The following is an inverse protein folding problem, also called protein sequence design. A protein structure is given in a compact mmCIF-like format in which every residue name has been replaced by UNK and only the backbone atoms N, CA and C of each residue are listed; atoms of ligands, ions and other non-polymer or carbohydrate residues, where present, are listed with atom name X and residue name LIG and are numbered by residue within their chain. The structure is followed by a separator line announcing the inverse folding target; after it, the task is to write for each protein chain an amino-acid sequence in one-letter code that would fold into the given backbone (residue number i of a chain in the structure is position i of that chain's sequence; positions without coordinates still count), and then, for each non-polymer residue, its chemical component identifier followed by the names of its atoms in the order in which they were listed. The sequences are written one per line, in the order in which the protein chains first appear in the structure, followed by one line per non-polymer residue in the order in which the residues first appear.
data_IF_939419313696
#
_entry.id   IF_939419313696
#
_cell.length_a   1.000
_cell.length_b   1.000
_cell.length_c   1.000
_cell.angle_alpha   90.00
_cell.angle_beta   90.00
_cell.angle_gamma   90.00
#
_symmetry.space_group_name_H-M   'P 1'
#
loop_
_entity.id
_entity.type
_entity.pdbx_description
1 polymer ?
#
# COMPACT_ATOMS: atom_id res chain seq x y z
N UNK A 1 50.05 -20.95 41.91
CA UNK A 1 48.35 -20.77 41.44
C UNK A 1 48.13 -21.82 40.98
N UNK A 2 47.40 -22.67 41.09
CA UNK A 2 46.84 -24.43 40.44
C UNK A 2 46.42 -23.82 39.10
N UNK A 3 47.22 -24.75 37.90
CA UNK A 3 46.54 -24.82 36.83
C UNK A 3 44.97 -24.63 36.59
N UNK A 4 44.14 -25.36 37.41
CA UNK A 4 43.25 -25.50 37.23
C UNK A 4 42.25 -24.37 37.65
N UNK A 5 42.52 -23.14 38.21
CA UNK A 5 41.99 -21.42 39.12
C UNK A 5 42.83 -21.06 37.56
N UNK A 6 43.61 -21.53 37.07
CA UNK A 6 44.30 -19.98 35.71
C UNK A 6 43.24 -20.58 34.20
N UNK A 7 42.85 -21.90 34.05
CA UNK A 7 42.46 -22.37 33.23
C UNK A 7 40.63 -21.40 33.66
N UNK A 8 40.21 -21.97 34.70
CA UNK A 8 38.97 -21.74 34.89
C UNK A 8 38.23 -20.25 34.63
N UNK A 9 39.63 -19.43 35.33
CA UNK A 9 39.67 -17.89 35.18
C UNK A 9 39.13 -17.30 33.75
N UNK A 10 40.33 -18.20 32.92
CA UNK A 10 40.46 -17.92 31.33
C UNK A 10 39.15 -18.30 30.56
N UNK A 11 38.69 -19.41 31.01
CA UNK A 11 36.94 -19.69 30.19
C UNK A 11 36.26 -18.59 30.64
N UNK A 12 36.41 -18.38 32.12
CA UNK A 12 34.99 -17.27 32.59
C UNK A 12 35.41 -15.97 32.00
N UNK A 13 36.38 -15.81 31.93
CA UNK A 13 36.79 -14.26 30.86
C UNK A 13 36.28 -14.38 29.49
N UNK A 14 36.27 -15.61 28.68
CA UNK A 14 36.21 -15.50 27.25
C UNK A 14 34.99 -16.01 27.44
N UNK A 15 33.66 -16.74 28.53
CA UNK A 15 32.50 -16.47 28.43
C UNK A 15 31.72 -14.95 28.90
N UNK A 16 32.14 -14.24 29.64
CA UNK A 16 32.15 -13.02 30.09
C UNK A 16 31.99 -11.91 28.29
N UNK A 17 33.08 -12.47 28.14
CA UNK A 17 33.41 -11.58 26.55
C UNK A 17 32.63 -11.53 25.68
N UNK A 18 32.14 -12.81 25.52
CA UNK A 18 31.20 -13.58 25.14
C UNK A 18 29.88 -12.95 24.70
N UNK A 19 29.64 -12.95 25.95
CA UNK A 19 28.08 -12.81 26.57
C UNK A 19 28.26 -10.80 26.48
N UNK A 20 28.88 -10.65 26.87
CA UNK A 20 29.09 -8.60 26.86
C UNK A 20 29.25 -8.32 25.89
N UNK A 21 29.57 -8.97 24.55
CA UNK A 21 29.39 -8.64 23.01
C UNK A 21 28.21 -9.11 22.16
N UNK A 22 27.35 -10.41 22.70
CA UNK A 22 26.23 -10.44 22.45
C UNK A 22 25.09 -9.45 23.23
N UNK A 23 25.15 -8.94 24.32
CA UNK A 23 24.44 -8.23 24.74
C UNK A 23 24.43 -6.59 24.16
N UNK A 24 26.04 -6.00 24.02
CA UNK A 24 25.90 -4.87 23.14
C UNK A 24 25.24 -4.78 21.83
N UNK A 25 26.00 -6.49 21.12
CA UNK A 25 25.41 -6.28 20.09
C UNK A 25 23.90 -6.03 19.87
N UNK A 26 23.10 -6.89 20.34
CA UNK A 26 21.85 -6.51 20.21
C UNK A 26 20.76 -5.65 21.08
N UNK A 27 21.62 -4.69 21.97
CA UNK A 27 21.32 -3.22 21.93
C UNK A 27 21.14 -2.47 21.20
N UNK A 28 22.48 -2.81 20.58
CA UNK A 28 22.73 -1.88 19.26
C UNK A 28 21.79 -2.54 17.97
N UNK A 29 21.34 -3.43 17.92
CA UNK A 29 20.57 -4.00 16.80
C UNK A 29 19.13 -3.32 17.12
N UNK A 30 18.84 -3.12 18.27
CA UNK A 30 17.86 -3.09 18.37
C UNK A 30 17.55 -1.27 18.41
N UNK A 31 18.54 -0.58 19.31
CA UNK A 31 18.54 0.46 19.25
C UNK A 31 18.69 1.09 17.89
N UNK A 32 19.25 0.65 16.48
CA UNK A 32 19.41 1.14 15.14
C UNK A 32 18.09 0.95 14.75
N UNK A 33 17.87 -0.41 15.06
CA UNK A 33 16.11 -0.30 14.20
C UNK A 33 15.13 0.11 14.64
N UNK A 34 15.07 0.54 15.70
CA UNK A 34 14.03 1.37 16.15
C UNK A 34 14.07 2.72 16.07
N UNK A 35 15.50 3.90 16.36
CA UNK A 35 15.86 5.20 15.85
C UNK A 35 15.54 5.33 14.39
N UNK A 36 16.12 4.08 13.52
CA UNK A 36 16.00 4.36 11.81
C UNK A 36 14.88 3.58 11.12
N UNK A 37 13.77 3.25 12.18
CA UNK A 37 12.30 2.49 11.47
C UNK A 37 11.85 3.64 10.75
N UNK A 38 10.90 3.45 9.65
CA UNK A 38 9.87 4.45 9.34
C UNK A 38 8.94 3.56 8.13
N UNK A 39 7.81 3.37 8.72
CA UNK A 39 6.65 2.87 7.98
C UNK A 39 5.54 3.66 7.15
N UNK A 40 5.92 3.45 5.71
CA UNK A 40 4.88 4.47 4.94
C UNK A 40 3.80 3.90 4.04
N UNK A 41 2.49 4.44 4.12
CA UNK A 41 1.68 4.20 3.24
C UNK A 41 1.73 5.11 2.08
N UNK A 42 2.14 4.61 0.65
CA UNK A 42 1.62 5.12 -0.41
C UNK A 42 0.72 4.87 -1.15
N UNK A 43 -0.56 6.00 -1.04
CA UNK A 43 -1.78 5.62 -1.84
C UNK A 43 -2.07 6.13 -3.26
N UNK A 44 -2.33 5.97 -4.24
CA UNK A 44 -2.13 6.67 -5.98
C UNK A 44 -4.24 6.44 -6.27
N UNK A 45 -4.56 7.13 -7.01
CA UNK A 45 -5.79 6.55 -7.80
C UNK A 45 -5.87 6.95 -9.21
N UNK A 46 -6.04 7.11 -10.02
CA UNK A 46 -5.67 7.89 -11.30
C UNK A 46 -6.96 7.20 -12.18
N UNK A 47 -7.73 8.33 -12.39
CA UNK A 47 -8.99 8.40 -13.48
C UNK A 47 -8.91 8.61 -14.96
N UNK A 48 -8.57 7.95 -15.89
CA UNK A 48 -8.43 7.99 -17.38
C UNK A 48 -9.00 7.82 -17.92
N UNK A 49 -9.55 9.21 -19.38
CA UNK A 49 -10.86 9.61 -20.16
C UNK A 49 -9.99 9.85 -21.62
N UNK A 50 -11.02 9.15 -22.46
CA UNK A 50 -10.41 9.90 -23.66
C UNK A 50 -11.95 11.04 -24.33
N UNK A 51 -12.35 11.26 -23.58
CA UNK A 51 -13.88 11.74 -23.69
C UNK A 51 -14.28 12.10 -22.51
N UNK A 52 -15.00 13.53 -22.58
CA UNK A 52 -15.43 14.22 -22.19
C UNK A 52 -16.58 13.06 -20.76
N UNK A 53 -17.25 13.31 -19.74
CA UNK A 53 -17.90 12.85 -18.99
C UNK A 53 -18.26 13.92 -18.18
N UNK A 54 -19.73 13.43 -18.01
CA UNK A 54 -20.53 14.26 -17.55
C UNK A 54 -21.59 14.00 -16.38
N UNK A 55 -21.96 14.70 -15.37
CA UNK A 55 -22.49 14.13 -14.37
C UNK A 55 -22.18 13.46 -13.24
N UNK A 56 -20.74 13.18 -13.09
CA UNK A 56 -19.77 12.38 -12.74
C UNK A 56 -19.67 11.99 -11.20
N UNK A 57 -20.62 10.75 -10.54
CA UNK A 57 -20.34 10.43 -9.26
C UNK A 57 -19.52 9.11 -9.19
N UNK A 58 -18.41 9.31 -8.18
CA UNK A 58 -17.87 8.21 -8.21
C UNK A 58 -17.30 7.90 -6.60
N UNK A 59 -17.62 6.22 -6.38
CA UNK A 59 -17.21 5.99 -4.83
C UNK A 59 -15.98 5.10 -5.14
N UNK A 60 -14.87 5.32 -5.02
CA UNK A 60 -13.84 4.55 -4.92
C UNK A 60 -13.19 3.54 -3.85
N UNK A 61 -13.10 2.75 -4.24
CA UNK A 61 -12.11 2.12 -2.43
C UNK A 61 -11.16 2.86 -2.24
N UNK A 62 -10.99 3.13 -0.64
CA UNK A 62 -9.87 3.12 -0.07
C UNK A 62 -9.20 2.14 1.07
N UNK A 63 -7.45 2.33 0.74
CA UNK A 63 -7.04 0.99 1.75
C UNK A 63 -7.49 1.36 2.96
N UNK A 64 -7.98 0.39 3.76
CA UNK A 64 -8.46 -0.03 4.81
C UNK A 64 -7.94 -1.64 5.75
N UNK A 65 -7.53 -1.07 7.58
CA UNK A 65 -7.32 -1.66 7.68
C UNK A 65 -8.46 -2.76 8.28
N UNK A 66 -8.27 -4.08 8.83
CA UNK A 66 -9.77 -4.93 8.61
C UNK A 66 -10.18 -4.84 10.13
N UNK A 67 -10.21 -3.28 10.50
CA UNK A 67 -10.99 -2.41 11.86
C UNK A 67 -11.97 -1.31 10.67
N UNK A 68 -11.41 -1.40 9.52
CA UNK A 68 -11.92 0.15 8.90
C UNK A 68 -11.36 0.97 9.18
N UNK A 69 -10.10 1.49 9.61
CA UNK A 69 -9.33 2.46 9.82
C UNK A 69 -8.16 3.03 8.12
N UNK A 70 -8.66 3.98 7.77
CA UNK A 70 -7.93 4.05 6.04
C UNK A 70 -6.69 5.01 6.83
N UNK A 71 -5.57 5.04 6.21
CA UNK A 71 -4.61 5.26 6.80
C UNK A 71 -4.89 7.04 5.95
N UNK A 72 -5.53 6.55 4.91
CA UNK A 72 -6.20 8.04 3.98
C UNK A 72 -6.76 8.89 4.78
N UNK A 73 -7.55 9.02 6.10
CA UNK A 73 -8.24 9.87 6.44
C UNK A 73 -7.34 11.11 6.75
N UNK A 74 -6.92 11.21 7.14
CA UNK A 74 -6.14 12.64 7.60
C UNK A 74 -5.63 13.07 6.46
N UNK A 75 -5.27 12.60 4.87
CA UNK A 75 -5.10 13.37 3.69
C UNK A 75 -5.96 13.61 3.13
N UNK A 76 -7.91 13.17 2.90
CA UNK A 76 -8.48 13.56 3.01
C UNK A 76 -9.33 15.02 3.37
N UNK A 77 -9.31 14.58 4.84
CA UNK A 77 -9.80 15.32 6.08
C UNK A 77 -8.96 16.62 6.14
N UNK A 78 -7.65 16.69 5.45
CA UNK A 78 -6.82 18.26 5.48
C UNK A 78 -6.52 18.40 4.88
N UNK A 79 -7.16 18.30 3.47
CA UNK A 79 -6.96 18.40 2.37
C UNK A 79 -5.40 18.72 1.18
N UNK A 80 -5.06 17.62 2.05
CA UNK A 80 -3.28 16.95 1.41
C UNK A 80 -2.86 16.20 0.55
N UNK A 81 -4.20 15.51 -0.07
CA UNK A 81 -4.19 14.68 -1.06
C UNK A 81 -3.50 15.46 -2.26
N UNK A 82 -2.34 15.15 -3.19
CA UNK A 82 -1.82 15.99 -4.29
C UNK A 82 -2.64 15.46 -5.14
N UNK A 83 -2.94 16.56 -6.31
CA UNK A 83 -3.25 16.10 -7.79
C UNK A 83 -4.89 16.41 -7.72
N UNK A 84 -5.31 16.30 -6.94
CA UNK A 84 -6.99 16.64 -6.82
C UNK A 84 -7.23 17.78 -7.49
N UNK A 85 -8.48 17.52 -8.48
CA UNK A 85 -8.03 18.75 -9.73
C UNK A 85 -9.24 20.15 -8.68
N UNK A 86 -8.83 21.53 -9.14
CA UNK A 86 -9.69 22.23 -8.08
C UNK A 86 -11.38 22.11 -8.45
N UNK A 87 -12.29 22.36 -7.48
CA UNK A 87 -13.39 22.41 -7.64
C UNK A 87 -14.17 21.19 -7.61
N UNK A 88 -13.31 19.67 -7.86
CA UNK A 88 -13.49 18.73 -7.58
C UNK A 88 -14.45 18.48 -5.57
N UNK A 89 -15.64 18.15 -6.22
CA UNK A 89 -16.15 18.06 -4.36
C UNK A 89 -15.66 16.70 -3.82
N UNK A 90 -14.77 16.00 -3.14
CA UNK A 90 -14.48 14.93 -2.65
C UNK A 90 -14.45 14.24 -1.32
N UNK A 91 -15.16 13.62 -0.70
CA UNK A 91 -16.01 13.39 0.65
C UNK A 91 -15.25 11.54 0.45
N UNK A 92 -15.07 11.42 2.37
CA UNK A 92 -14.96 10.04 2.27
C UNK A 92 -16.62 9.26 3.14
N UNK A 93 -16.42 8.01 2.15
CA UNK A 93 -18.34 7.54 2.60
C UNK A 93 -17.83 6.47 3.21
N UNK A 94 -18.08 6.38 4.77
CA UNK A 94 -18.23 5.03 5.18
C UNK A 94 -19.00 4.04 4.83
N UNK A 95 -18.76 3.07 4.80
CA UNK A 95 -20.04 1.82 4.79
C UNK A 95 -20.48 0.72 5.58
N UNK A 96 -19.63 1.14 6.82
CA UNK A 96 -19.17 -0.01 8.30
C UNK A 96 -18.26 -1.19 7.72
N UNK A 97 -17.91 -1.78 6.38
CA UNK A 97 -17.60 -2.55 5.80
C UNK A 97 -16.33 -1.79 5.10
N UNK A 98 -16.48 -1.03 4.27
CA UNK A 98 -15.14 -0.30 3.64
C UNK A 98 -15.79 1.28 3.31
N UNK A 99 -14.17 1.81 3.92
CA UNK A 99 -14.11 3.35 3.18
C UNK A 99 -13.97 3.86 1.56
N UNK A 100 -14.84 4.47 0.91
CA UNK A 100 -14.75 5.16 -0.50
C UNK A 100 -14.84 6.56 -0.46
N UNK A 101 -13.94 6.47 -1.25
CA UNK A 101 -13.64 8.00 -1.56
C UNK A 101 -15.02 8.34 -2.84
N UNK A 102 -16.37 9.13 -2.44
CA UNK A 102 -16.95 9.53 -3.08
C UNK A 102 -16.28 11.18 -3.84
N UNK A 103 -16.46 10.82 -4.94
CA UNK A 103 -15.91 12.06 -5.68
C UNK A 103 -17.07 12.47 -6.65
N UNK A 104 -18.05 13.52 -6.56
CA UNK A 104 -18.87 14.32 -7.28
C UNK A 104 -18.60 15.74 -8.31
N UNK A 105 -18.92 15.23 -9.53
CA UNK A 105 -18.39 16.53 -10.11
C UNK A 105 -19.20 16.58 -11.45
N UNK A 106 -19.58 18.04 -12.00
CA UNK A 106 -20.37 17.98 -12.73
C UNK A 106 -19.55 17.65 -14.45
N UNK A 107 -18.32 18.12 -14.41
CA UNK A 107 -17.98 17.34 -16.16
C UNK A 107 -16.44 17.09 -15.95
N UNK A 108 -15.89 15.81 -16.23
CA UNK A 108 -14.63 16.10 -16.29
C UNK A 108 -13.90 16.28 -17.93
N UNK A 109 -13.80 17.29 -18.33
CA UNK A 109 -13.07 17.76 -19.60
C UNK A 109 -12.26 17.35 -19.48
N UNK A 110 -11.76 16.17 -20.83
CA UNK A 110 -10.22 16.16 -21.33
C UNK A 110 -9.50 17.60 -21.67
N UNK A 111 -8.04 17.75 -21.73
CA UNK A 111 -7.52 18.81 -22.33
C UNK A 111 -7.85 18.40 -23.92
N UNK A 112 -7.76 19.38 -24.98
CA UNK A 112 -7.76 19.40 -26.11
C UNK A 112 -6.80 18.85 -27.07
N UNK A 113 -6.91 17.56 -27.86
CA UNK A 113 -6.10 16.73 -28.55
C UNK A 113 -5.98 15.29 -27.88
N UNK A 114 -6.88 15.43 -26.75
CA UNK A 114 -7.43 13.79 -26.48
C UNK A 114 -7.58 13.24 -26.96
N UNK A 115 -7.25 11.99 -27.42
CA UNK A 115 -7.99 10.84 -28.33
C UNK A 115 -7.86 9.48 -27.39
N UNK A 116 -8.65 8.57 -28.33
CA UNK A 116 -8.41 6.73 -27.22
C UNK A 116 -7.00 6.64 -27.73
N UNK A 117 -6.10 7.05 -28.54
CA UNK A 117 -5.02 6.78 -28.70
C UNK A 117 -3.74 7.61 -27.54
N UNK A 118 -4.31 8.06 -27.18
CA UNK A 118 -3.67 9.69 -26.11
C UNK A 118 -4.53 9.84 -25.43
N UNK A 119 -5.01 9.15 -24.09
CA UNK A 119 -6.08 9.62 -23.07
C UNK A 119 -5.75 10.26 -21.98
N UNK A 120 -6.88 11.28 -21.62
CA UNK A 120 -6.06 11.83 -20.68
C UNK A 120 -6.67 11.34 -19.13
N UNK A 121 -5.27 11.20 -17.82
CA UNK A 121 -5.32 10.94 -16.69
C UNK A 121 -5.33 12.04 -15.59
N UNK A 122 -6.24 12.13 -14.53
CA UNK A 122 -5.70 12.55 -13.54
C UNK A 122 -5.70 11.76 -12.82
N UNK A 123 -4.47 12.18 -11.96
CA UNK A 123 -3.83 11.26 -11.18
C UNK A 123 -4.11 11.98 -9.38
N UNK A 124 -4.10 11.45 -8.55
CA UNK A 124 -3.96 12.01 -6.99
C UNK A 124 -3.27 10.88 -6.03
N UNK A 125 -2.94 11.40 -5.31
CA UNK A 125 -1.93 10.43 -4.32
C UNK A 125 -1.57 11.05 -2.99
N UNK A 126 -1.12 10.11 -2.29
CA UNK A 126 -0.91 10.65 -1.07
C UNK A 126 0.23 9.74 -0.42
N UNK A 127 1.01 10.22 0.34
CA UNK A 127 1.56 9.42 1.43
C UNK A 127 1.53 9.66 3.16
N UNK A 128 1.37 8.55 3.59
CA UNK A 128 0.90 8.94 4.85
C UNK A 128 2.00 7.80 5.96
N UNK A 129 2.87 8.53 6.90
CA UNK A 129 3.30 8.07 7.89
C UNK A 129 2.58 6.80 8.95
N UNK A 130 3.08 5.74 8.69
CA UNK A 130 2.80 4.64 9.92
C UNK A 130 2.97 4.54 11.29
N UNK A 131 2.62 5.09 12.50
CA UNK A 131 3.19 5.52 13.49
C UNK A 131 3.62 3.84 14.34
N UNK A 132 3.10 2.98 13.50
CA UNK A 132 3.76 1.30 13.70
C UNK A 132 4.01 0.38 12.73
N UNK A 133 4.98 -0.48 12.87
CA UNK A 133 5.13 -1.55 11.77
C UNK A 133 4.04 -2.05 11.06
N UNK A 134 4.26 -2.13 9.59
CA UNK A 134 3.40 -2.49 8.78
C UNK A 134 3.22 -3.62 8.85
N UNK A 135 2.52 -5.17 8.54
CA UNK A 135 2.07 -6.60 8.44
C UNK A 135 2.35 -6.31 6.85
N UNK A 136 4.05 -6.12 6.24
CA UNK A 136 4.19 -6.33 4.78
C UNK A 136 3.64 -7.67 4.49
N UNK A 137 4.23 -8.88 4.92
CA UNK A 137 4.31 -10.17 4.80
C UNK A 137 2.33 -10.43 4.75
N UNK A 138 1.52 -9.99 5.52
CA UNK A 138 0.22 -10.39 5.66
C UNK A 138 -1.17 -9.46 5.68
N UNK A 139 -1.09 -8.82 4.62
CA UNK A 139 -1.67 -7.54 4.43
C UNK A 139 -3.44 -7.61 4.34
N UNK A 140 -3.52 -8.95 3.97
CA UNK A 140 -4.83 -8.83 3.81
C UNK A 140 -5.70 -8.98 5.37
N UNK A 141 -4.82 -9.65 6.22
CA UNK A 141 -5.30 -10.13 7.78
C UNK A 141 -5.11 -8.93 8.49
N UNK A 142 -3.83 -7.97 8.01
CA UNK A 142 -3.61 -6.88 8.98
C UNK A 142 -3.68 -5.73 8.52
N UNK A 143 -3.25 -5.73 7.31
CA UNK A 143 -3.01 -4.19 6.79
C UNK A 143 -3.87 -3.50 5.99
N UNK A 144 -3.74 -2.34 5.56
CA UNK A 144 -4.88 -1.54 5.05
C UNK A 144 -4.89 -2.22 3.19
N UNK A 145 -5.98 -2.37 3.00
CA UNK A 145 -6.03 -3.02 1.66
C UNK A 145 -7.42 -2.47 1.11
N UNK A 146 -7.63 -2.58 -0.09
CA UNK A 146 -9.09 -2.22 -0.73
C UNK A 146 -9.67 -3.25 -0.36
N UNK A 147 -10.93 -2.78 0.24
CA UNK A 147 -11.53 -4.00 1.23
C UNK A 147 -13.32 -3.49 0.22
N UNK A 148 -14.18 -4.53 0.42
CA UNK A 148 -13.58 -5.89 0.74
C UNK A 148 -13.12 -6.43 -0.08
N UNK A 149 -12.01 -7.33 0.39
CA UNK A 149 -11.56 -8.41 -0.81
C UNK A 149 -12.24 -9.63 -0.76
N UNK A 150 -12.44 -9.88 -2.03
CA UNK A 150 -13.31 -11.06 -2.71
C UNK A 150 -12.62 -12.00 -3.73
N UNK A 151 -12.63 -13.10 -3.92
CA UNK A 151 -12.34 -13.93 -5.16
C UNK A 151 -10.83 -13.86 -5.03
N UNK A 152 -10.44 -14.05 -3.40
CA UNK A 152 -8.63 -14.18 -3.64
C UNK A 152 -8.23 -15.66 -4.08
N UNK A 153 -7.26 -15.39 -5.14
CA UNK A 153 -6.24 -16.98 -5.29
C UNK A 153 -5.24 -16.57 -5.72
N UNK A 154 -4.41 -17.40 -5.03
CA UNK A 154 -2.82 -17.70 -5.35
C UNK A 154 -2.78 -17.50 -6.86
N UNK A 155 -1.84 -16.87 -7.44
CA UNK A 155 -1.03 -16.69 -8.54
C UNK A 155 0.47 -17.11 -8.47
N UNK A 156 0.73 -17.10 -9.65
CA UNK A 156 2.65 -17.33 -9.87
C UNK A 156 3.32 -15.91 -9.90
N UNK A 157 4.25 -15.21 -8.59
CA UNK A 157 4.76 -13.97 -9.41
C UNK A 157 6.02 -14.05 -10.60
N UNK A 158 5.22 -13.16 -11.14
CA UNK A 158 5.85 -12.92 -12.87
C UNK A 158 7.07 -12.42 -12.63
N UNK A 159 7.34 -11.54 -11.37
CA UNK A 159 8.22 -10.70 -11.46
C UNK A 159 9.76 -11.73 -10.97
N UNK A 160 10.33 -11.10 -12.13
CA UNK A 160 12.54 -11.71 -11.67
C UNK A 160 12.75 -11.51 -10.53
N UNK A 161 12.10 -10.36 -9.65
CA UNK A 161 12.99 -9.88 -8.10
C UNK A 161 11.73 -10.64 -6.95
N UNK A 162 10.87 -11.55 -7.34
CA UNK A 162 10.50 -12.17 -6.36
C UNK A 162 11.31 -13.07 -5.09
N UNK A 163 11.72 -12.97 -4.47
CA UNK A 163 11.98 -13.10 -3.26
C UNK A 163 11.74 -14.36 -2.42
N UNK A 164 12.44 -15.36 -1.95
CA UNK A 164 11.84 -16.50 -1.33
C UNK A 164 10.84 -16.31 -0.37
N UNK A 165 10.70 -15.37 -0.03
CA UNK A 165 9.28 -15.07 0.57
C UNK A 165 7.88 -14.42 0.01
N UNK A 166 8.31 -14.29 -1.19
CA UNK A 166 7.19 -13.54 -2.24
C UNK A 166 5.95 -13.99 -2.35
N UNK A 167 5.01 -13.66 -2.39
CA UNK A 167 3.63 -14.45 -2.60
C UNK A 167 2.78 -13.00 -3.28
N UNK A 168 2.22 -13.44 -4.56
CA UNK A 168 1.27 -13.15 -5.22
C UNK A 168 -0.15 -13.77 -5.41
N UNK A 169 -1.43 -12.69 -5.24
CA UNK A 169 -2.67 -13.02 -5.50
C UNK A 169 -3.43 -12.20 -6.65
N UNK A 170 -4.24 -12.63 -7.04
CA UNK A 170 -5.30 -12.17 -7.68
C UNK A 170 -6.07 -11.79 -6.58
N UNK A 171 -7.26 -10.77 -6.63
CA UNK A 171 -9.07 -10.36 -5.66
C UNK A 171 -9.58 -9.90 -6.53
N UNK A 172 -10.76 -9.42 -6.04
CA UNK A 172 -11.62 -8.63 -7.14
C UNK A 172 -12.40 -7.67 -5.77
N UNK A 173 -12.34 -6.67 -6.17
CA UNK A 173 -13.23 -5.32 -4.92
C UNK A 173 -14.23 -4.59 -5.96
N UNK A 174 -15.25 -3.89 -5.55
CA UNK A 174 -16.59 -2.97 -5.98
C UNK A 174 -15.79 -1.23 -5.92
N UNK A 175 -15.69 -1.02 -7.21
CA UNK A 175 -16.12 0.33 -7.31
C UNK A 175 -18.04 1.03 -7.98
N UNK A 176 -18.54 1.78 -7.71
CA UNK A 176 -19.50 2.72 -7.74
C UNK A 176 -19.33 4.02 -8.67
N UNK A 177 -20.03 3.47 -10.09
CA UNK A 177 -19.62 4.83 -11.12
C UNK A 177 -21.00 5.20 -11.63
N UNK A 178 -21.16 6.13 -11.50
CA UNK A 178 -21.86 6.89 -12.78
C UNK A 178 -21.53 8.29 -13.58
N UNK A 179 -21.52 8.09 -14.64
CA UNK A 179 -21.48 9.27 -15.64
C UNK A 179 -22.38 8.94 -16.80
N UNK A 180 -21.84 9.64 -17.73
CA UNK A 180 -22.54 10.82 -18.90
C UNK A 180 -21.71 10.61 -19.80
N UNK A 181 -21.62 9.73 -21.49
CA UNK A 181 -20.14 10.19 -21.74
C UNK A 181 -20.81 9.45 -23.07
N UNK A 182 -19.57 9.66 -24.66
CA UNK A 182 -20.32 8.95 -26.19
C UNK A 182 -19.85 7.60 -25.67
N UNK A 183 -20.72 6.69 -26.36
CA UNK A 183 -20.36 5.31 -26.39
C UNK A 183 -19.30 4.47 -26.79
N UNK A 184 -18.47 5.13 -27.61
CA UNK A 184 -17.00 5.00 -27.91
C UNK A 184 -15.71 5.07 -27.19
N UNK A 185 -16.48 6.18 -25.82
CA UNK A 185 -15.21 6.83 -24.96
C UNK A 185 -15.14 5.03 -23.77
N UNK A 186 -13.60 5.02 -23.72
CA UNK A 186 -13.27 4.02 -22.51
C UNK A 186 -12.78 4.59 -21.69
N UNK A 187 -13.16 4.54 -20.21
CA UNK A 187 -13.33 5.10 -19.08
C UNK A 187 -12.08 3.93 -18.26
N UNK A 188 -11.31 4.72 -17.50
CA UNK A 188 -10.22 3.58 -16.75
C UNK A 188 -10.01 4.22 -15.40
N UNK A 189 -10.07 3.57 -14.61
CA UNK A 189 -9.99 3.68 -12.92
C UNK A 189 -9.21 2.28 -12.69
N UNK A 190 -7.90 3.22 -11.98
CA UNK A 190 -6.99 2.18 -11.31
C UNK A 190 -6.51 2.83 -9.93
N UNK A 191 -6.11 2.10 -8.98
CA UNK A 191 -5.61 2.48 -7.30
C UNK A 191 -5.46 1.93 -6.81
N UNK A 192 -4.10 2.08 -6.32
CA UNK A 192 -2.54 1.11 -5.55
C UNK A 192 -2.61 1.93 -4.17
N UNK A 193 -2.17 0.87 -3.24
CA UNK A 193 -1.37 1.58 -2.14
C UNK A 193 -0.05 0.46 -1.87
N UNK A 194 0.78 0.97 -1.62
CA UNK A 194 1.92 0.12 -1.09
C UNK A 194 2.15 0.19 0.57
N UNK A 195 2.43 -0.62 0.89
CA UNK A 195 3.09 -0.40 2.73
C UNK A 195 4.45 -1.05 2.70
N UNK A 196 4.91 -0.14 3.13
CA UNK A 196 6.46 -0.38 3.27
C UNK A 196 6.79 0.37 4.69
N UNK A 197 7.71 -0.69 4.84
CA UNK A 197 8.81 -0.40 6.02
C UNK A 197 9.90 -0.57 5.73
N UNK A 198 11.32 0.35 5.92
CA UNK A 198 12.14 0.48 5.31
C UNK A 198 13.40 0.96 7.31
N UNK A 199 14.24 0.78 7.49
CA UNK A 199 15.35 0.54 8.63
C UNK A 199 16.68 0.20 8.15
N UNK A 200 17.64 0.91 8.72
CA UNK A 200 18.88 0.67 8.80
C UNK A 200 19.14 0.38 10.27
N UNK A 201 20.32 -1.25 10.13
CA UNK A 201 21.06 -1.76 10.58
C UNK A 201 21.87 -2.43 9.73
N UNK A 202 23.15 -1.50 10.20
CA UNK A 202 24.89 -2.02 9.45
C UNK A 202 24.30 -1.25 8.09
N UNK A 203 23.48 -1.98 7.45
CA UNK A 203 23.06 -1.68 5.83
C UNK A 203 21.01 -1.11 5.51
N UNK A 204 20.84 -0.67 4.70
CA UNK A 204 19.98 -0.22 4.60
C UNK A 204 19.05 -1.37 4.43
N UNK A 205 17.69 -1.38 4.66
CA UNK A 205 16.52 -3.03 4.60
C UNK A 205 15.26 -2.39 4.30
N UNK A 206 14.48 -3.00 3.79
CA UNK A 206 13.19 -2.75 3.25
C UNK A 206 12.40 -3.86 3.51
N UNK A 207 10.62 -3.82 3.54
CA UNK A 207 9.93 -4.55 3.64
C UNK A 207 8.61 -4.13 2.78
N UNK A 208 8.11 -4.58 1.44
CA UNK A 208 6.81 -3.93 1.52
C UNK A 208 5.84 -5.00 0.54
N UNK A 209 4.84 -4.53 0.64
CA UNK A 209 3.43 -5.07 -0.25
C UNK A 209 2.89 -4.15 -0.84
N UNK A 210 2.13 -4.64 -2.28
CA UNK A 210 1.69 -3.66 -3.05
C UNK A 210 0.56 -4.40 -3.77
N UNK A 211 -0.27 -3.67 -3.98
CA UNK A 211 -2.03 -3.77 -4.13
C UNK A 211 -2.28 -2.93 -5.27
N UNK A 212 -2.76 -3.38 -6.42
CA UNK A 212 -2.82 -2.40 -7.62
C UNK A 212 -4.53 -3.11 -7.64
N UNK A 213 -5.88 -2.19 -8.01
CA UNK A 213 -6.94 -2.46 -8.74
C UNK A 213 -7.74 -1.84 -9.48
N UNK A 214 -7.97 -2.26 -10.49
CA UNK A 214 -8.18 -1.50 -12.14
C UNK A 214 -9.19 -2.19 -12.60
N UNK A 215 -10.14 -1.66 -13.38
CA UNK A 215 -11.34 -1.53 -14.00
C UNK A 215 -11.35 -0.63 -15.57
N UNK A 216 -12.03 -0.91 -16.67
CA UNK A 216 -12.09 -0.17 -18.08
C UNK A 216 -13.80 -0.69 -18.02
N UNK A 217 -14.76 0.85 -17.89
CA UNK A 217 -15.93 0.87 -18.71
C UNK A 217 -15.90 1.78 -20.01
N UNK A 218 -16.57 1.12 -21.05
CA UNK A 218 -16.93 1.13 -22.12
C UNK A 218 -18.50 2.53 -21.72
N UNK A 219 -18.09 3.61 -22.46
CA UNK A 219 -20.11 4.58 -22.62
C UNK A 219 -19.77 4.67 -21.52
N UNK A 220 -20.62 5.31 -21.10
CA UNK A 220 -22.12 5.28 -20.02
C UNK A 220 -21.62 4.65 -19.20
N UNK A 221 -21.51 4.93 -17.96
CA UNK A 221 -22.16 3.39 -16.83
C UNK A 221 -22.85 4.09 -15.47
N UNK A 222 -23.83 3.38 -15.25
CA UNK A 222 -24.72 3.70 -13.97
C UNK A 222 -24.66 2.41 -13.01
N UNK A 223 -23.78 2.73 -12.06
CA UNK A 223 -23.84 1.24 -10.77
C UNK A 223 -23.01 0.82 -10.11
N UNK A 224 -22.86 -0.20 -9.60
CA UNK A 224 -21.87 -1.13 -9.19
C UNK A 224 -20.91 -1.45 -10.06
N UNK A 225 -19.60 -1.83 -10.37
CA UNK A 225 -18.51 -2.66 -11.32
C UNK A 225 -17.36 -3.13 -10.32
N UNK A 226 -16.91 -3.95 -11.34
CA UNK A 226 -16.28 -5.26 -9.79
C UNK A 226 -14.92 -4.95 -10.63
N UNK A 227 -14.00 -4.51 -9.53
CA UNK A 227 -12.42 -3.77 -10.01
C UNK A 227 -11.82 -5.24 -9.40
N UNK A 228 -10.81 -5.76 -10.94
CA UNK A 228 -9.99 -6.41 -10.87
C UNK A 228 -8.48 -5.74 -10.10
N UNK A 229 -8.21 -6.73 -9.05
CA UNK A 229 -7.00 -6.59 -7.99
C UNK A 229 -5.78 -7.59 -7.87
N UNK A 230 -4.66 -6.96 -8.33
CA UNK A 230 -3.61 -7.70 -7.72
C UNK A 230 -2.48 -7.05 -6.82
N UNK A 231 -2.36 -8.44 -6.02
CA UNK A 231 -1.55 -8.34 -4.49
C UNK A 231 0.24 -8.98 -4.68
N UNK A 232 1.33 -8.61 -4.18
CA UNK A 232 2.35 -8.87 -4.20
C UNK A 232 2.63 -8.45 -2.62
N UNK A 233 2.85 -9.58 -1.95
CA UNK A 233 3.26 -9.11 -0.52
C UNK A 233 4.90 -10.02 -0.36
N UNK A 234 5.53 -10.07 0.99
CA UNK A 234 6.15 -10.67 0.58
C UNK A 234 7.76 -10.13 0.41
N UNK A 235 7.94 -8.48 -0.61
CA UNK A 235 9.10 -7.96 -0.95
C UNK A 235 9.97 -7.59 -0.05
N UNK A 236 11.18 -8.08 -1.00
CA UNK A 236 12.17 -7.10 0.76
C UNK A 236 13.07 -8.15 1.81
N UNK A 237 13.27 -7.45 2.98
CA UNK A 237 14.06 -8.84 3.91
C UNK A 237 12.89 -8.74 4.95
N UNK A 238 13.01 -9.92 5.50
CA UNK A 238 11.87 -10.38 6.60
C UNK A 238 12.60 -11.34 8.09
N UNK A 239 13.85 -11.32 7.64
CA UNK A 239 14.57 -12.10 8.79
C UNK A 239 15.41 -10.43 9.35
N UNK A 240 14.51 -10.62 10.85
CA UNK A 240 15.20 -9.84 11.66
C UNK A 240 16.12 -10.41 12.45
N UNK A 241 17.78 -9.48 12.56
CA UNK A 241 18.75 -9.84 12.84
C UNK A 241 18.30 -10.21 14.51
N UNK A 242 18.19 -11.37 14.67
CA UNK A 242 18.00 -11.74 16.33
C UNK A 242 16.44 -12.32 16.66
N UNK A 243 16.22 -13.90 17.01
CA UNK A 243 15.59 -14.07 17.64
C UNK A 243 14.75 -15.61 16.82
N UNK A 244 15.50 -16.99 17.24
CA UNK A 244 15.08 -18.03 17.76
C UNK A 244 14.94 -18.09 19.13
#
# INVERSE_FOLDING_TARGET
MDSIISITLCVFIIILAAFTGLFVYNTYVDAAYRNTFSGTHTYSCTITTDAPLYNVTFFIPVPVDPAGNSPMVSAFSNNTMRGVPPGWDTTLFDTGKSTLLKITVPAIVPPAGTTASHPSTVAFSSETVSPFPIDTLNPIEKSAMFRPVQELKGKACTQERAGGSTRCFTYTTAVYAEYQTAADTIVTITSSVTGKNSWTVFEPRSNEYHTDVSLSMNGAHHGWAVLDGELTTGFGTYEMFGGS
#
